data_IF_689530529609
#
_entry.id   IF_689530529609
#
_cell.length_a   1.000
_cell.length_b   1.000
_cell.length_c   1.000
_cell.angle_alpha   90.00
_cell.angle_beta   90.00
_cell.angle_gamma   90.00
#
_symmetry.space_group_name_H-M   'P 1'
#
loop_
_entity.id
_entity.type
_entity.pdbx_description
1 polymer ?
#
# COMPACT_ATOMS: atom_id res chain seq x y z
N UNK A 1 10.22 19.42 9.16
CA UNK A 1 9.66 19.04 8.52
C UNK A 1 9.56 17.63 7.46
N UNK A 2 10.80 17.57 7.62
CA UNK A 2 11.54 15.66 6.94
C UNK A 2 11.40 14.67 7.73
N UNK A 3 11.24 14.81 8.90
CA UNK A 3 10.44 13.54 10.06
C UNK A 3 8.92 13.40 10.31
N UNK A 4 8.05 14.15 9.66
CA UNK A 4 7.29 14.04 9.65
C UNK A 4 6.81 12.65 8.16
N UNK A 5 7.27 13.58 7.13
CA UNK A 5 7.29 12.60 5.69
C UNK A 5 7.49 11.30 5.87
N UNK A 6 8.90 10.89 6.89
CA UNK A 6 8.96 9.48 7.24
C UNK A 6 8.52 8.88 8.00
N UNK A 7 8.13 9.12 8.89
CA UNK A 7 6.94 8.72 9.59
C UNK A 7 6.01 7.92 9.41
N UNK A 8 5.12 9.18 8.04
CA UNK A 8 4.06 8.77 7.26
C UNK A 8 4.12 7.85 6.07
N UNK A 9 5.33 7.77 5.70
CA UNK A 9 5.37 6.48 4.79
C UNK A 9 5.91 5.55 5.58
N UNK A 10 6.67 5.46 6.69
CA UNK A 10 6.60 3.75 7.55
C UNK A 10 5.19 3.57 8.00
N UNK A 11 4.22 3.92 8.03
CA UNK A 11 3.03 3.93 8.53
C UNK A 11 2.14 3.18 7.47
N UNK A 12 2.18 4.29 6.35
CA UNK A 12 1.47 3.39 5.25
C UNK A 12 2.41 2.34 4.20
N UNK A 13 3.53 2.21 4.88
CA UNK A 13 4.50 1.15 4.29
C UNK A 13 3.83 -0.21 5.37
N UNK A 14 3.38 -0.06 6.83
CA UNK A 14 2.77 -1.35 6.94
C UNK A 14 1.70 -1.67 6.94
N UNK A 15 0.63 -0.21 6.57
CA UNK A 15 -0.59 -0.78 6.27
C UNK A 15 -0.83 -1.66 4.84
N UNK A 16 0.08 -1.49 4.08
CA UNK A 16 0.41 -2.01 3.02
C UNK A 16 0.61 -3.11 2.99
N UNK A 17 1.70 -3.22 3.77
CA UNK A 17 1.86 -4.94 3.89
C UNK A 17 0.77 -5.83 5.18
N UNK A 18 0.06 -5.24 5.53
CA UNK A 18 -0.85 -5.69 6.06
C UNK A 18 -2.10 -6.02 5.24
N UNK A 19 -2.38 -4.75 4.03
CA UNK A 19 -3.30 -4.77 3.54
C UNK A 19 -3.22 -6.33 2.42
N UNK A 20 -1.79 -5.93 1.75
CA UNK A 20 -1.23 -7.08 1.10
C UNK A 20 -0.99 -8.96 1.59
N UNK A 21 -1.43 -8.58 2.99
CA UNK A 21 -0.92 -9.98 3.65
C UNK A 21 -2.99 -10.28 4.10
N UNK A 22 -3.93 -9.54 3.99
CA UNK A 22 -5.12 -10.11 4.02
C UNK A 22 -5.44 -9.53 5.85
N UNK A 23 -4.39 -9.01 6.37
CA UNK A 23 -4.55 -8.70 7.61
C UNK A 23 -4.97 -6.68 7.78
N UNK A 24 -6.17 -6.75 8.86
CA UNK A 24 -6.65 -5.28 9.47
C UNK A 24 -5.74 -4.34 9.72
N UNK A 25 -5.68 -3.34 9.20
CA UNK A 25 -4.59 -2.13 9.50
C UNK A 25 -5.79 -1.02 10.19
N UNK A 26 -5.41 0.11 10.66
CA UNK A 26 -6.26 1.28 11.52
C UNK A 26 -5.56 2.52 10.69
N UNK A 27 -5.80 3.53 9.82
CA UNK A 27 -5.25 4.73 8.82
C UNK A 27 -6.15 5.85 9.95
N UNK A 28 -6.73 5.36 10.56
CA UNK A 28 -7.07 6.43 11.46
C UNK A 28 -6.48 7.14 12.74
N UNK A 29 -5.18 6.09 13.14
CA UNK A 29 -4.21 6.36 14.22
C UNK A 29 -3.36 7.60 13.62
N UNK A 30 -3.23 8.26 12.12
CA UNK A 30 -2.47 8.97 11.73
C UNK A 30 -3.13 10.24 11.51
N UNK A 31 -4.11 10.27 12.23
CA UNK A 31 -4.50 11.58 12.04
C UNK A 31 -5.00 12.33 10.94
N UNK A 32 -5.22 11.49 9.74
CA UNK A 32 -5.08 12.21 8.08
C UNK A 32 -7.22 12.31 8.37
N UNK A 33 -7.44 13.41 7.38
CA UNK A 33 -8.65 13.92 7.57
C UNK A 33 -8.46 14.11 5.57
N UNK A 34 -10.28 14.22 5.34
CA UNK A 34 -10.85 14.33 4.06
C UNK A 34 -9.88 13.62 2.94
N UNK A 35 -9.41 14.81 2.07
CA UNK A 35 -8.76 13.92 0.89
C UNK A 35 -7.31 13.75 0.83
N UNK A 36 -6.58 13.88 1.97
CA UNK A 36 -5.33 13.16 2.25
C UNK A 36 -5.67 11.75 2.99
N UNK A 37 -6.47 11.43 3.84
CA UNK A 37 -7.17 10.39 4.31
C UNK A 37 -6.99 9.50 2.84
N UNK A 38 -8.17 9.82 1.93
CA UNK A 38 -8.53 9.11 0.68
C UNK A 38 -7.27 9.34 -0.20
N UNK A 39 -6.30 9.81 -0.37
CA UNK A 39 -4.90 9.67 -0.82
C UNK A 39 -4.42 8.71 -0.62
N UNK A 40 -4.05 8.68 0.91
CA UNK A 40 -3.18 7.39 1.91
C UNK A 40 -3.75 6.21 1.56
N UNK A 41 -5.23 5.98 1.69
CA UNK A 41 -5.96 4.73 1.33
C UNK A 41 -5.75 4.40 -0.32
N UNK A 42 -5.38 5.35 -1.32
CA UNK A 42 -5.53 4.77 -2.91
C UNK A 42 -4.05 4.05 -2.85
N UNK A 43 -3.31 4.94 -1.89
CA UNK A 43 -1.37 4.73 -2.36
C UNK A 43 -1.68 3.53 -1.00
N UNK A 44 -2.33 2.85 0.22
CA UNK A 44 -2.03 1.56 0.63
C UNK A 44 -2.55 0.56 -0.38
N UNK A 45 -3.81 1.04 -1.04
CA UNK A 45 -3.68 -0.62 -1.83
C UNK A 45 -3.04 -0.66 -3.66
N UNK A 46 -2.74 0.16 -3.68
CA UNK A 46 -2.10 0.44 -5.10
C UNK A 46 -0.77 -0.38 -4.68
N UNK A 47 0.28 0.28 -3.35
CA UNK A 47 1.06 -0.45 -2.93
C UNK A 47 0.90 -2.37 -3.02
N UNK A 48 -0.25 -2.39 -1.83
CA UNK A 48 -0.48 -3.48 -1.63
C UNK A 48 -0.80 -4.69 -3.08
N UNK A 49 -1.12 -4.28 -3.60
CA UNK A 49 -1.61 -5.28 -4.75
C UNK A 49 -0.50 -5.68 -5.74
N UNK A 50 0.76 -4.93 -5.53
CA UNK A 50 2.22 -5.15 -6.37
C UNK A 50 2.99 -6.06 -5.53
N UNK A 51 2.85 -6.31 -3.60
CA UNK A 51 3.50 -7.08 -3.45
C UNK A 51 3.17 -8.69 -2.83
N UNK A 52 1.90 -9.03 -3.14
CA UNK A 52 1.68 -10.64 -3.57
C UNK A 52 0.80 -11.17 -4.42
N UNK A 53 1.25 -12.10 -4.64
CA UNK A 53 0.76 -12.76 -6.13
C UNK A 53 0.11 -14.66 -5.09
N UNK A 54 -1.54 -14.60 -5.60
CA UNK A 54 -1.85 -15.96 -5.54
C UNK A 54 -1.46 -16.99 -6.32
N UNK A 55 -0.60 -18.22 -5.92
CA UNK A 55 -0.50 -19.62 -6.74
C UNK A 55 -1.56 -20.49 -5.97
N UNK A 56 -2.14 -21.17 -7.07
CA UNK A 56 -3.14 -22.42 -6.70
C UNK A 56 -3.92 -22.10 -4.90
N UNK A 57 -4.46 -21.07 -4.48
CA UNK A 57 -5.07 -20.39 -3.33
C UNK A 57 -3.71 -20.08 -2.28
N UNK A 58 -2.60 -20.31 -2.83
CA UNK A 58 -1.44 -20.14 -1.51
C UNK A 58 -0.44 -18.29 -2.09
N UNK A 59 -0.75 -18.01 -0.76
CA UNK A 59 0.10 -16.35 -1.35
C UNK A 59 1.72 -16.53 -1.14
N UNK A 60 2.29 -15.73 -1.96
CA UNK A 60 3.62 -15.90 -2.11
C UNK A 60 3.85 -14.27 -2.60
N UNK A 61 5.01 -13.91 -2.00
CA UNK A 61 6.04 -12.63 -1.77
C UNK A 61 6.30 -12.21 -3.56
N UNK A 62 5.50 -11.03 -3.89
CA UNK A 62 5.82 -10.41 -5.74
C UNK A 62 7.29 -10.13 -5.51
N UNK A 63 7.91 -9.69 -4.83
CA UNK A 63 9.43 -8.92 -4.56
C UNK A 63 9.95 -9.88 -4.58
N UNK A 64 10.16 -11.36 -4.08
CA UNK A 64 11.05 -12.14 -4.59
C UNK A 64 10.61 -13.73 -4.45
N UNK A 65 9.78 -13.59 -4.84
CA UNK A 65 8.93 -14.95 -5.36
C UNK A 65 8.68 -15.96 -4.31
N UNK A 66 9.38 -15.49 -3.12
CA UNK A 66 9.45 -16.84 -1.99
C UNK A 66 7.98 -17.35 -1.64
N UNK A 67 7.78 -18.62 -0.80
CA UNK A 67 6.36 -19.14 -0.38
C UNK A 67 6.44 -20.24 -0.87
N UNK A 68 4.96 -20.95 -0.36
CA UNK A 68 4.21 -20.62 0.57
C UNK A 68 4.03 -19.76 1.38
N UNK A 69 3.09 -18.85 2.17
CA UNK A 69 3.43 -18.03 3.13
C UNK A 69 1.58 -18.08 3.88
N UNK A 70 1.76 -18.29 5.46
CA UNK A 70 0.32 -17.79 6.16
C UNK A 70 0.32 -16.20 5.88
N UNK A 71 -0.88 -15.86 6.06
CA UNK A 71 -1.03 -13.93 6.62
C UNK A 71 0.07 -13.51 7.28
N UNK A 72 -0.35 -14.50 8.17
CA UNK A 72 0.64 -13.50 9.09
C UNK A 72 2.25 -13.36 8.89
N UNK A 73 2.57 -14.89 8.40
CA UNK A 73 4.06 -15.47 7.61
C UNK A 73 4.20 -14.23 6.55
N UNK A 74 3.44 -14.03 5.57
CA UNK A 74 3.74 -12.86 4.37
C UNK A 74 3.69 -11.57 5.06
N UNK A 75 2.91 -11.07 5.88
CA UNK A 75 3.23 -10.17 6.78
C UNK A 75 4.37 -9.87 7.66
N UNK A 76 4.87 -10.83 8.41
CA UNK A 76 6.38 -10.73 8.94
C UNK A 76 7.16 -10.79 7.52
N UNK A 77 7.21 -11.19 6.97
CA UNK A 77 8.01 -10.78 5.98
C UNK A 77 8.56 -10.15 5.26
N UNK A 78 7.08 -9.64 4.60
CA UNK A 78 7.79 -7.51 4.03
C UNK A 78 8.18 -7.23 4.99
N UNK A 79 7.77 -7.10 6.21
CA UNK A 79 8.20 -6.28 7.02
C UNK A 79 9.12 -6.53 7.76
N UNK A 80 9.66 -7.52 7.63
CA UNK A 80 11.30 -7.80 7.57
C UNK A 80 12.31 -7.90 7.10
N UNK A 81 12.06 -8.43 5.63
CA UNK A 81 12.46 -8.83 4.59
C UNK A 81 12.35 -7.42 3.44
N UNK A 82 11.56 -6.46 3.15
CA UNK A 82 11.59 -5.98 2.05
C UNK A 82 11.09 -4.45 2.77
N UNK A 83 11.11 -4.11 3.69
CA UNK A 83 10.86 -2.79 4.63
C UNK A 83 11.02 -1.54 3.69
N UNK A 84 12.43 -1.23 3.59
CA UNK A 84 12.88 -0.75 2.62
C UNK A 84 12.41 -0.85 1.25
N UNK A 85 12.51 -1.47 1.17
CA UNK A 85 11.50 -1.51 -0.57
C UNK A 85 10.30 -0.65 -0.64
N UNK A 86 9.33 -1.37 0.15
CA UNK A 86 8.13 -0.98 0.57
C UNK A 86 7.75 0.32 0.54
N UNK A 87 8.73 1.37 1.80
CA UNK A 87 8.92 2.55 1.68
C UNK A 87 8.80 3.26 0.73
N UNK A 88 9.87 2.55 0.26
CA UNK A 88 10.24 3.58 -1.53
C UNK A 88 9.09 3.25 -1.97
N UNK A 89 8.82 2.24 -2.75
CA UNK A 89 6.73 2.32 -3.68
C UNK A 89 6.40 3.11 -2.90
N UNK A 90 6.18 3.60 -1.52
CA UNK A 90 4.85 4.20 -0.65
C UNK A 90 5.41 5.99 -1.18
N UNK A 91 6.79 6.09 -1.47
CA UNK A 91 7.35 7.24 -1.61
C UNK A 91 7.11 7.50 -2.66
N UNK A 92 6.97 6.79 -3.81
CA UNK A 92 6.95 6.93 -4.96
C UNK A 92 5.26 7.11 -5.15
N UNK A 93 4.65 6.75 -5.01
CA UNK A 93 3.26 6.67 -4.88
C UNK A 93 2.99 7.90 -4.37
N UNK A 94 3.48 8.74 -3.31
CA UNK A 94 2.96 9.57 -2.91
C UNK A 94 3.59 10.73 -3.96
N UNK A 95 4.74 10.50 -3.90
CA UNK A 95 5.23 11.66 -4.78
C UNK A 95 4.05 11.86 -5.89
N UNK A 96 4.08 10.62 -6.84
CA UNK A 96 3.42 10.31 -8.11
C UNK A 96 1.97 11.34 -7.91
N UNK A 97 1.11 11.06 -6.93
CA UNK A 97 -0.04 11.55 -6.56
C UNK A 97 -0.38 12.81 -6.48
N UNK A 98 0.77 13.40 -5.35
CA UNK A 98 1.21 14.94 -4.93
C UNK A 98 1.61 15.57 -6.58
N UNK A 99 2.44 15.08 -7.38
CA UNK A 99 2.42 15.80 -8.80
C UNK A 99 1.68 15.64 -9.72
N UNK A 100 0.89 14.78 -9.69
CA UNK A 100 0.12 14.36 -10.83
C UNK A 100 -1.57 14.95 -10.35
N UNK A 101 -2.03 15.45 -9.18
CA UNK A 101 -3.02 16.45 -8.63
C UNK A 101 -2.80 17.85 -9.15
N UNK A 102 -1.26 18.23 -9.90
CA UNK A 102 -1.38 19.53 -10.45
C UNK A 102 -2.49 19.21 -12.07
N UNK A 103 -2.66 18.03 -12.23
CA UNK A 103 -3.85 17.81 -13.48
C UNK A 103 -4.41 17.37 -13.43
N UNK A 104 -5.88 17.57 -13.28
CA UNK A 104 -7.30 17.33 -13.53
C UNK A 104 -7.72 16.35 -12.95
N UNK A 105 -9.12 17.29 -12.34
CA UNK A 105 -10.59 16.68 -12.38
C UNK A 105 -10.72 15.94 -13.37
N UNK A 106 -11.25 14.31 -12.61
CA UNK A 106 -12.16 13.35 -14.11
C UNK A 106 -12.66 12.32 -13.65
N UNK A 107 -13.57 12.70 -12.88
CA UNK A 107 -14.49 11.45 -12.56
C UNK A 107 -15.39 10.93 -13.52
N UNK A 108 -15.47 9.70 -14.27
CA UNK A 108 -16.76 9.10 -15.27
C UNK A 108 -15.57 7.87 -15.53
N UNK A 109 -16.34 6.60 -15.34
CA UNK A 109 -17.99 6.10 -15.25
C UNK A 109 -17.52 4.77 -14.95
N UNK A 110 -18.63 4.15 -14.37
CA UNK A 110 -19.08 2.42 -14.30
C UNK A 110 -19.93 2.32 -15.42
N UNK A 111 -19.62 1.13 -15.82
CA UNK A 111 -20.02 0.36 -16.43
C UNK A 111 -20.18 -0.96 -16.11
N UNK A 112 -21.38 -0.70 -15.50
CA UNK A 112 -22.09 -2.13 -15.62
C UNK A 112 -22.40 -2.98 -16.80
N UNK A 113 -22.73 -4.15 -16.83
CA UNK A 113 -23.29 -5.07 -17.57
C UNK A 113 -22.63 -5.47 -19.08
N UNK A 114 -23.07 -6.26 -19.89
CA UNK A 114 -22.95 -7.69 -19.32
C UNK A 114 -22.76 -8.60 -20.12
#
# INVERSE_FOLDING_TARGET
>A
MVLALSYVVEKLAEAAARRASGLRYDIDALGLAGETKRMAEEVIESVAMTLVFERRGLLRCAVCSKGPFTRKGLYLHLTRVHREFIEELVRKELEARLLGKGGGSGGAEHAHRA
#
